data_IF_762763360663
#
_entry.id   IF_762763360663
#
_cell.length_a   1.000
_cell.length_b   1.000
_cell.length_c   1.000
_cell.angle_alpha   90.00
_cell.angle_beta   90.00
_cell.angle_gamma   90.00
#
_symmetry.space_group_name_H-M   'P 1'
#
loop_
_entity.id
_entity.type
_entity.pdbx_description
1 polymer ?
#
# COMPACT_ATOMS: atom_id res chain seq x y z
N UNK A 1 2.66 17.84 11.45
CA UNK A 1 2.21 16.56 10.79
C UNK A 1 2.65 16.40 9.51
N UNK A 2 3.47 15.43 9.29
CA UNK A 2 4.22 14.55 8.32
C UNK A 2 2.85 13.61 7.57
N UNK A 3 2.81 14.50 6.07
CA UNK A 3 1.14 13.59 5.52
C UNK A 3 1.97 12.14 5.17
N UNK A 4 1.67 10.98 5.78
CA UNK A 4 1.55 10.00 4.80
C UNK A 4 1.08 9.28 3.81
N UNK A 5 2.15 9.21 3.00
CA UNK A 5 1.22 8.47 0.91
C UNK A 5 1.04 6.99 1.41
N UNK A 6 0.11 6.65 1.04
CA UNK A 6 -0.16 4.91 1.19
C UNK A 6 -0.03 4.17 -0.52
N UNK A 7 0.45 3.54 -0.79
CA UNK A 7 0.16 2.69 -1.79
C UNK A 7 -0.22 1.68 -2.00
N UNK A 8 -1.19 1.62 -2.37
CA UNK A 8 -1.85 -0.54 -2.59
C UNK A 8 -1.40 -0.92 -3.75
N UNK A 9 -0.61 -2.00 -3.55
CA UNK A 9 0.12 -2.86 -4.50
C UNK A 9 -0.84 -3.95 -5.22
N UNK A 10 -0.76 -4.28 -6.42
CA UNK A 10 -1.56 -5.47 -6.66
C UNK A 10 -1.02 -5.93 -7.55
N UNK A 11 -1.21 -7.63 -8.09
CA UNK A 11 -0.69 -7.96 -9.31
C UNK A 11 -1.01 -7.78 -10.28
N UNK A 12 -0.53 -7.20 -11.16
CA UNK A 12 -1.15 -6.52 -12.99
C UNK A 12 -1.97 -7.21 -13.50
N UNK A 13 -1.74 -8.77 -13.61
CA UNK A 13 -2.56 -9.49 -14.89
C UNK A 13 -3.89 -10.02 -13.39
N UNK A 14 -4.30 -9.86 -12.45
CA UNK A 14 -4.72 -10.47 -11.36
C UNK A 14 -5.79 -9.11 -10.84
N UNK A 15 -5.10 -8.56 -10.39
CA UNK A 15 -5.25 -7.42 -9.46
C UNK A 15 -5.35 -7.62 -7.82
N UNK A 16 -4.97 -8.43 -7.82
CA UNK A 16 -5.12 -9.34 -6.23
C UNK A 16 -4.34 -8.69 -5.83
N UNK A 17 -4.46 -8.19 -4.45
CA UNK A 17 -3.88 -7.88 -3.20
C UNK A 17 -2.54 -8.29 -3.05
N UNK A 18 -1.32 -7.35 -3.33
CA UNK A 18 -0.32 -7.89 -2.81
C UNK A 18 0.61 -6.86 -2.01
N UNK A 19 -0.01 -6.57 -0.93
CA UNK A 19 0.58 -5.51 -0.24
C UNK A 19 0.56 -4.02 -0.57
N UNK A 20 1.21 -3.36 1.05
CA UNK A 20 1.21 -1.82 0.26
C UNK A 20 2.49 -1.22 0.51
N UNK A 21 3.17 0.51 0.13
CA UNK A 21 4.02 0.86 0.42
C UNK A 21 3.62 2.56 1.12
N UNK A 22 4.39 2.58 2.68
CA UNK A 22 3.81 3.86 2.96
C UNK A 22 4.85 4.65 2.63
N UNK A 23 4.99 5.70 2.49
CA UNK A 23 5.95 7.00 2.14
C UNK A 23 5.46 8.07 2.94
N UNK A 24 6.57 8.80 3.07
CA UNK A 24 6.90 10.17 3.96
C UNK A 24 7.07 10.94 3.37
N UNK A 25 7.55 10.39 1.88
CA UNK A 25 7.70 12.05 0.98
C UNK A 25 9.31 11.71 0.59
N UNK A 26 9.91 11.35 1.93
CA UNK A 26 11.66 11.36 2.26
C UNK A 26 11.56 9.67 1.70
N UNK A 27 11.31 9.03 2.83
CA UNK A 27 11.75 7.48 3.08
C UNK A 27 10.53 6.64 2.56
N UNK A 28 10.30 5.54 2.78
CA UNK A 28 9.24 4.74 2.41
C UNK A 28 9.65 3.28 2.87
N UNK A 29 8.55 2.41 3.17
CA UNK A 29 8.68 0.85 4.15
C UNK A 29 7.75 -0.19 3.08
N UNK A 30 8.41 -1.20 2.56
CA UNK A 30 6.93 -1.92 2.62
C UNK A 30 6.28 -2.90 3.67
N UNK A 31 4.86 -2.52 3.54
CA UNK A 31 4.34 -3.64 4.53
C UNK A 31 3.42 -4.83 3.57
N UNK A 32 3.21 -5.88 4.35
CA UNK A 32 2.67 -6.91 3.92
C UNK A 32 2.93 -7.89 2.55
N UNK A 33 4.33 -7.29 2.00
CA UNK A 33 5.00 -7.71 0.62
C UNK A 33 6.01 -8.73 1.50
N UNK A 34 6.12 -9.99 0.53
CA UNK A 34 7.08 -11.11 0.91
C UNK A 34 8.12 -11.19 -0.15
N UNK A 35 7.75 -10.43 -1.62
CA UNK A 35 8.66 -11.01 -2.93
C UNK A 35 10.11 -9.96 -2.09
N UNK A 36 11.30 -11.31 -1.90
CA UNK A 36 12.60 -10.91 -1.15
C UNK A 36 13.02 -10.08 -2.31
N UNK A 37 13.55 -10.56 -3.64
CA UNK A 37 13.84 -9.89 -4.85
C UNK A 37 13.58 -8.57 -5.22
N UNK A 38 11.87 -8.34 -5.34
CA UNK A 38 11.47 -6.65 -5.41
C UNK A 38 12.48 -6.33 -3.73
N UNK A 39 11.90 -6.63 -2.91
CA UNK A 39 12.43 -5.89 -1.94
C UNK A 39 14.21 -5.65 -1.87
N UNK A 40 15.29 -6.64 -2.57
CA UNK A 40 15.99 -6.37 -2.36
C UNK A 40 16.84 -5.25 -3.44
N UNK A 41 15.92 -5.59 -4.73
CA UNK A 41 16.15 -4.77 -5.81
C UNK A 41 16.06 -3.27 -5.30
N UNK A 42 14.74 -3.11 -4.71
CA UNK A 42 13.86 -1.47 -4.74
C UNK A 42 14.50 -0.87 -3.60
N UNK A 43 15.19 -1.57 -2.39
CA UNK A 43 15.72 -1.03 -1.80
C UNK A 43 16.97 0.14 -1.93
N UNK A 44 17.17 1.24 -1.25
CA UNK A 44 17.66 2.37 -1.15
C UNK A 44 16.90 3.86 -2.57
N UNK A 45 16.19 2.70 -3.20
CA UNK A 45 15.88 4.09 -4.40
C UNK A 45 14.79 5.10 -4.31
N UNK A 46 14.94 5.83 -4.73
CA UNK A 46 13.37 6.71 -4.73
C UNK A 46 12.41 6.68 -4.54
N UNK A 47 11.61 6.87 -4.07
CA UNK A 47 10.04 6.59 -3.92
C UNK A 47 9.29 6.32 -5.68
N UNK A 48 9.71 7.68 -6.40
CA UNK A 48 9.43 7.80 -7.84
C UNK A 48 10.10 6.66 -8.76
N UNK A 49 11.28 6.26 -8.22
CA UNK A 49 12.22 5.07 -9.03
C UNK A 49 11.50 4.09 -8.92
N UNK A 50 11.46 3.83 -7.47
CA UNK A 50 10.72 2.50 -7.08
C UNK A 50 9.34 2.07 -7.99
N UNK A 51 8.08 3.19 -8.21
CA UNK A 51 7.05 2.47 -8.09
C UNK A 51 6.77 2.77 -9.82
N UNK A 52 7.92 3.73 -10.73
CA UNK A 52 8.30 3.20 -11.98
C UNK A 52 8.77 1.84 -12.07
N UNK A 53 9.48 1.49 -11.49
CA UNK A 53 10.20 -0.71 -11.12
C UNK A 53 9.02 -1.09 -10.82
N UNK A 54 7.82 -0.90 -10.39
CA UNK A 54 6.63 -1.93 -10.34
C UNK A 54 6.33 -2.91 -10.86
N UNK A 55 6.00 -2.30 -12.48
CA UNK A 55 5.88 -2.89 -13.82
C UNK A 55 6.69 -4.04 -14.22
N UNK A 56 8.01 -3.61 -13.58
CA UNK A 56 8.91 -5.34 -14.19
C UNK A 56 8.44 -6.60 -12.98
N UNK A 57 7.75 -5.95 -11.82
CA UNK A 57 7.37 -7.13 -10.55
C UNK A 57 6.05 -7.50 -11.37
N UNK A 58 5.32 -7.12 -11.83
CA UNK A 58 4.06 -7.85 -12.54
C UNK A 58 2.95 -6.74 -11.52
N UNK A 59 3.48 -6.05 -11.01
CA UNK A 59 2.88 -4.74 -10.02
C UNK A 59 2.38 -3.55 -10.49
N UNK A 60 1.03 -3.12 -9.88
CA UNK A 60 0.55 -1.93 -10.30
C UNK A 60 0.37 -1.84 -9.08
N UNK A 61 0.21 0.14 -8.72
CA UNK A 61 -0.59 0.87 -7.65
C UNK A 61 -1.29 1.37 -7.50
N UNK A 62 -2.07 1.67 -6.28
CA UNK A 62 -3.20 3.12 -6.62
C UNK A 62 -2.60 4.06 -5.37
N UNK A 63 -3.00 4.96 -5.32
CA UNK A 63 -2.64 5.67 -4.09
C UNK A 63 -3.92 6.04 -3.43
N UNK A 64 -3.70 6.02 -2.29
CA UNK A 64 -4.82 6.71 -1.37
C UNK A 64 -3.97 7.66 -0.87
N UNK A 65 -5.02 8.74 -0.80
CA UNK A 65 -4.59 10.24 -0.76
C UNK A 65 -4.74 9.95 0.76
N UNK A 66 -3.72 10.98 1.80
CA UNK A 66 -4.31 11.45 2.90
C UNK A 66 -5.67 12.08 3.32
N UNK A 67 -6.75 11.16 3.20
CA UNK A 67 -7.86 12.19 3.91
C UNK A 67 -7.55 11.79 5.40
N UNK A 68 -8.43 12.64 5.87
CA UNK A 68 -8.55 12.38 7.59
C UNK A 68 -8.63 11.39 7.76
N UNK A 69 -7.69 10.26 8.76
CA UNK A 69 -8.42 9.22 9.01
C UNK A 69 -9.37 8.74 9.74
N UNK A 70 -10.53 8.74 9.17
CA UNK A 70 -12.19 8.71 9.90
C UNK A 70 -11.86 7.28 9.59
N UNK A 71 -11.55 6.23 11.09
CA UNK A 71 -12.13 5.29 11.38
C UNK A 71 -12.85 4.18 10.72
N UNK A 72 -12.30 3.89 9.23
CA UNK A 72 -12.84 2.90 8.55
C UNK A 72 -12.55 1.72 8.76
N UNK A 73 -12.04 1.42 9.45
CA UNK A 73 -12.26 -0.09 9.94
C UNK A 73 -13.08 -0.52 11.57
N UNK A 74 -14.11 0.79 11.90
CA UNK A 74 -15.41 0.34 12.32
C UNK A 74 -15.85 -0.46 11.77
N UNK A 75 -15.75 -1.89 11.11
CA UNK A 75 -17.00 -3.07 11.02
C UNK A 75 -17.79 -2.57 11.73
N UNK A 76 -19.65 -2.64 10.91
CA UNK A 76 -20.58 -2.40 11.48
C UNK A 76 -20.81 -4.24 12.24
N UNK A 77 -20.47 -4.17 13.85
CA UNK A 77 -20.95 -5.47 14.44
C UNK A 77 -22.21 -5.20 14.79
N UNK A 78 -22.82 -6.57 13.48
CA UNK A 78 -24.16 -6.83 13.67
C UNK A 78 -25.01 -6.96 15.33
N UNK A 79 -25.98 -6.37 15.61
CA UNK A 79 -27.00 -7.37 16.64
C UNK A 79 -28.14 -7.19 16.48
N UNK A 80 -28.84 -8.23 16.12
CA UNK A 80 -30.49 -8.23 16.02
C UNK A 80 -30.78 -8.56 17.45
N UNK A 81 -31.18 -7.75 18.26
CA UNK A 81 -32.32 -8.54 18.95
C UNK A 81 -33.53 -7.45 19.71
N UNK A 82 -34.59 -7.52 19.69
CA UNK A 82 -35.45 -8.28 19.98
C UNK A 82 -36.15 -7.67 21.29
N UNK A 83 -37.71 -7.02 20.69
CA UNK A 83 -38.64 -6.94 22.31
C UNK A 83 -39.17 -6.11 21.57
#
# INVERSE_FOLDING_TARGET
>A
MKTMKKYMLYDMDTLRYAGHILSDGTQWEYREVEDAHLLSTTAGMPIKALLANLVCFGLVYDTLEPGPVADAFSSPGNNASGS
#
